data_IF_848641500528
#
_entry.id   IF_848641500528
#
_cell.length_a   1.000
_cell.length_b   1.000
_cell.length_c   1.000
_cell.angle_alpha   90.00
_cell.angle_beta   90.00
_cell.angle_gamma   90.00
#
_symmetry.space_group_name_H-M   'P 1'
#
loop_
_entity.id
_entity.type
_entity.pdbx_description
1 polymer ?
#
# COMPACT_ATOMS: atom_id res chain seq x y z
N UNK A 1 -8.74 -11.02 9.25
CA UNK A 1 -8.40 -12.27 9.01
C UNK A 1 -6.41 -12.48 9.33
N UNK A 2 -6.31 -13.50 10.12
CA UNK A 2 -4.91 -13.01 10.14
C UNK A 2 -3.70 -12.55 9.53
N UNK A 3 -2.64 -11.72 10.12
CA UNK A 3 -1.81 -11.87 9.22
C UNK A 3 -0.67 -12.51 9.33
N UNK A 4 -0.94 -13.51 8.42
CA UNK A 4 -0.11 -15.03 8.03
C UNK A 4 1.71 -14.65 8.11
N UNK A 5 2.04 -14.05 7.16
CA UNK A 5 3.38 -13.32 6.88
C UNK A 5 4.06 -12.98 8.26
N UNK A 6 3.35 -12.22 8.81
CA UNK A 6 3.30 -11.41 10.20
C UNK A 6 3.68 -12.90 11.09
N UNK A 7 3.04 -13.36 11.55
CA UNK A 7 2.50 -14.64 12.07
C UNK A 7 4.36 -15.70 11.48
N UNK A 8 4.61 -15.63 10.33
CA UNK A 8 5.37 -16.46 9.82
C UNK A 8 7.08 -15.96 10.38
N UNK A 9 7.32 -14.42 10.28
CA UNK A 9 8.10 -13.85 10.89
C UNK A 9 8.26 -14.29 12.29
N UNK A 10 7.05 -14.34 12.94
CA UNK A 10 7.10 -14.38 14.81
C UNK A 10 7.58 -16.06 14.93
N UNK A 11 7.21 -16.96 13.84
CA UNK A 11 7.36 -18.51 14.27
C UNK A 11 8.79 -18.46 14.01
N UNK A 12 9.37 -17.96 13.17
CA UNK A 12 10.73 -18.09 12.70
C UNK A 12 11.62 -17.73 14.18
N UNK A 13 11.13 -16.23 14.58
CA UNK A 13 12.14 -15.58 16.08
C UNK A 13 11.62 -16.08 17.20
N UNK A 14 10.55 -17.25 17.40
CA UNK A 14 10.34 -18.21 18.45
C UNK A 14 11.41 -19.43 18.60
N UNK A 15 11.44 -19.82 17.01
CA UNK A 15 11.74 -21.18 17.28
C UNK A 15 13.42 -20.89 17.08
N UNK A 16 13.91 -19.60 16.59
CA UNK A 16 15.35 -19.73 17.18
C UNK A 16 15.80 -19.03 18.17
N UNK A 17 15.27 -18.61 19.59
CA UNK A 17 15.02 -18.68 20.94
C UNK A 17 15.63 -20.19 21.19
N UNK A 18 14.46 -20.91 21.61
CA UNK A 18 14.52 -22.07 21.65
C UNK A 18 13.41 -23.19 20.63
N UNK A 19 13.34 -24.35 20.97
CA UNK A 19 13.02 -25.07 20.64
C UNK A 19 11.46 -25.37 21.13
N UNK A 20 10.50 -25.68 20.20
CA UNK A 20 9.01 -25.59 20.54
C UNK A 20 8.42 -26.76 20.27
N UNK A 21 7.36 -27.12 20.97
CA UNK A 21 6.33 -27.95 20.16
C UNK A 21 5.24 -27.58 19.31
N UNK A 22 4.79 -28.28 17.96
CA UNK A 22 4.14 -27.19 17.38
C UNK A 22 2.89 -27.14 17.67
N UNK A 23 2.01 -27.78 18.43
CA UNK A 23 0.57 -27.19 18.86
C UNK A 23 0.76 -26.65 19.90
N UNK A 24 1.63 -26.21 20.54
CA UNK A 24 1.88 -25.41 21.78
C UNK A 24 2.27 -23.84 21.30
N UNK A 25 3.29 -24.09 20.64
CA UNK A 25 3.48 -22.67 19.50
C UNK A 25 2.32 -22.00 19.41
N UNK A 26 1.49 -22.95 18.43
CA UNK A 26 0.11 -21.92 17.88
C UNK A 26 -0.83 -22.03 18.92
N UNK A 27 -0.90 -22.65 20.51
CA UNK A 27 -1.83 -22.41 21.21
C UNK A 27 -1.43 -21.11 22.13
N UNK A 28 0.22 -20.51 21.91
CA UNK A 28 0.63 -19.18 22.13
C UNK A 28 -0.22 -18.31 21.56
N UNK A 29 0.70 -18.68 20.54
CA UNK A 29 -0.12 -17.28 19.05
C UNK A 29 -1.49 -17.01 19.12
N UNK A 30 -2.32 -18.13 19.96
CA UNK A 30 -3.70 -17.98 19.51
C UNK A 30 -4.54 -16.65 20.40
N UNK A 31 -3.49 -16.56 21.74
CA UNK A 31 -3.61 -15.81 22.66
C UNK A 31 -3.61 -14.08 22.36
N UNK A 32 -3.16 -13.83 21.08
CA UNK A 32 -3.01 -12.57 20.31
C UNK A 32 -4.67 -12.06 19.42
N UNK A 33 -4.89 -11.61 19.90
CA UNK A 33 -6.63 -11.08 18.94
C UNK A 33 -6.22 -11.40 17.39
N UNK A 34 -4.98 -10.96 17.11
CA UNK A 34 -4.99 -11.06 15.48
C UNK A 34 -5.26 -12.94 14.89
N UNK A 35 -4.76 -13.22 16.26
CA UNK A 35 -4.55 -15.15 15.91
C UNK A 35 -5.27 -15.85 16.06
N UNK A 36 -6.35 -15.41 17.02
CA UNK A 36 -7.23 -16.23 17.94
C UNK A 36 -8.11 -17.35 17.09
N UNK A 37 -8.44 -16.86 15.58
CA UNK A 37 -8.78 -18.08 14.86
C UNK A 37 -8.04 -18.71 13.75
N UNK A 38 -6.48 -18.61 13.66
CA UNK A 38 -5.68 -18.79 13.11
C UNK A 38 -6.23 -20.87 13.30
N UNK A 39 -6.68 -21.87 12.14
CA UNK A 39 -7.22 -22.70 12.01
C UNK A 39 -5.74 -23.73 11.72
N UNK A 40 -5.49 -25.03 11.97
CA UNK A 40 -4.77 -25.62 12.26
C UNK A 40 -4.43 -25.60 10.40
N UNK A 41 -4.44 -25.78 9.41
CA UNK A 41 -4.14 -26.42 8.38
C UNK A 41 -3.39 -24.53 7.69
N UNK A 42 -4.11 -23.65 7.61
CA UNK A 42 -3.07 -22.46 7.74
C UNK A 42 -1.59 -22.71 8.33
N UNK A 43 -2.04 -23.03 9.79
CA UNK A 43 -0.70 -23.16 10.91
C UNK A 43 0.01 -24.60 10.06
N UNK A 44 -0.63 -25.19 10.09
CA UNK A 44 0.67 -26.71 9.13
C UNK A 44 1.21 -26.07 8.02
N UNK A 45 0.76 -25.13 6.96
CA UNK A 45 0.95 -24.85 5.56
C UNK A 45 2.27 -23.86 5.78
N UNK A 46 2.07 -22.88 7.06
CA UNK A 46 3.34 -21.90 7.60
C UNK A 46 4.18 -22.91 7.54
N UNK A 47 4.39 -23.87 8.54
CA UNK A 47 5.49 -24.83 9.21
C UNK A 47 5.79 -25.24 7.53
N UNK A 48 5.53 -26.20 6.90
CA UNK A 48 5.78 -26.26 5.72
C UNK A 48 6.97 -25.57 4.83
N UNK A 49 5.92 -24.30 4.62
CA UNK A 49 6.58 -23.19 3.89
C UNK A 49 8.15 -22.83 4.46
N UNK A 50 7.83 -22.73 5.35
CA UNK A 50 9.10 -22.08 6.98
C UNK A 50 10.17 -23.74 6.52
N UNK A 51 9.64 -24.77 6.56
CA UNK A 51 10.94 -25.77 6.76
C UNK A 51 11.49 -26.15 5.32
N UNK A 52 10.65 -26.10 4.49
CA UNK A 52 11.04 -26.14 3.00
C UNK A 52 11.66 -25.37 2.05
N UNK A 53 11.17 -23.96 2.19
CA UNK A 53 11.43 -22.92 1.84
C UNK A 53 10.10 -22.70 0.14
N UNK A 54 10.50 -21.70 -0.32
CA UNK A 54 9.54 -21.51 -1.66
C UNK A 54 10.13 -20.96 -2.41
N UNK A 55 9.97 -20.92 -3.73
CA UNK A 55 10.33 -20.61 -5.06
C UNK A 55 9.45 -19.11 -5.65
N UNK A 56 9.65 -18.00 -5.46
CA UNK A 56 8.79 -16.79 -6.35
C UNK A 56 9.38 -15.95 -7.13
N UNK A 57 8.60 -14.70 -7.82
CA UNK A 57 8.83 -14.01 -8.48
C UNK A 57 10.47 -13.30 -8.46
N UNK A 58 10.96 -12.93 -7.08
CA UNK A 58 11.65 -12.08 -6.78
C UNK A 58 13.24 -13.75 -6.25
N UNK A 59 12.64 -14.48 -7.02
CA UNK A 59 13.83 -15.62 -6.73
C UNK A 59 13.59 -16.76 -5.91
N UNK A 60 14.47 -17.30 -5.03
CA UNK A 60 14.50 -18.93 -4.48
C UNK A 60 14.73 -18.76 -2.73
N UNK A 61 13.66 -18.67 -1.86
CA UNK A 61 13.70 -18.02 -0.17
C UNK A 61 13.95 -19.38 0.21
N UNK A 62 14.94 -19.06 1.05
CA UNK A 62 15.43 -20.65 1.60
C UNK A 62 14.62 -20.86 2.62
N UNK A 63 14.78 -22.24 3.19
CA UNK A 63 13.78 -22.77 4.91
C UNK A 63 14.52 -21.82 5.50
N UNK A 64 13.67 -22.06 6.97
CA UNK A 64 14.16 -20.85 8.11
C UNK A 64 14.30 -22.15 9.43
N UNK A 65 13.31 -23.43 8.84
CA UNK A 65 13.16 -23.88 10.49
C UNK A 65 13.33 -25.46 9.91
N UNK A 66 14.01 -26.05 11.25
CA UNK A 66 13.74 -27.75 11.02
C UNK A 66 12.60 -28.22 11.86
N UNK A 67 11.91 -28.93 10.93
CA UNK A 67 10.61 -29.40 11.32
C UNK A 67 10.75 -31.02 11.73
N UNK A 68 11.00 -31.42 12.64
CA UNK A 68 10.63 -32.93 13.33
C UNK A 68 9.26 -33.68 13.28
N UNK A 69 8.37 -34.43 12.08
CA UNK A 69 7.23 -34.53 12.23
C UNK A 69 6.82 -35.69 12.96
N UNK A 70 7.82 -36.33 13.76
CA UNK A 70 7.46 -37.71 14.55
C UNK A 70 7.57 -36.89 15.81
N UNK A 71 8.33 -36.40 16.65
CA UNK A 71 8.00 -35.49 17.67
C UNK A 71 7.46 -34.46 17.53
N UNK A 72 6.98 -33.98 16.95
CA UNK A 72 6.19 -32.54 15.97
C UNK A 72 6.62 -31.19 16.65
N UNK A 73 8.44 -31.66 16.71
CA UNK A 73 9.12 -30.43 17.05
C UNK A 73 9.55 -29.61 15.85
N UNK A 74 9.65 -27.72 16.41
CA UNK A 74 10.31 -27.07 15.60
C UNK A 74 11.70 -26.72 16.18
N UNK A 75 12.47 -26.17 15.50
CA UNK A 75 13.96 -25.84 15.52
C UNK A 75 14.25 -24.25 15.07
N UNK A 76 14.88 -23.32 15.13
CA UNK A 76 15.55 -22.97 14.23
C UNK A 76 16.86 -23.27 13.18
N UNK A 77 16.99 -23.08 12.05
CA UNK A 77 17.69 -23.22 11.09
C UNK A 77 19.03 -22.40 11.27
N UNK A 78 20.33 -23.26 11.03
CA UNK A 78 21.38 -22.02 10.89
C UNK A 78 20.95 -20.81 9.91
N UNK A 79 21.48 -19.53 10.38
CA UNK A 79 20.87 -18.68 10.11
C UNK A 79 19.46 -17.78 10.68
N UNK A 80 18.56 -18.55 10.61
CA UNK A 80 17.25 -18.19 11.24
C UNK A 80 16.95 -17.03 12.07
N UNK A 81 18.15 -17.06 13.13
CA UNK A 81 18.09 -15.90 14.45
C UNK A 81 18.61 -14.98 14.24
N UNK A 82 19.44 -14.72 12.74
CA UNK A 82 20.03 -13.62 12.50
C UNK A 82 19.08 -13.17 11.42
N UNK A 83 18.70 -14.01 10.45
CA UNK A 83 17.14 -13.67 9.39
C UNK A 83 16.26 -12.72 10.48
N UNK A 84 15.70 -13.04 11.69
CA UNK A 84 15.02 -12.78 12.78
C UNK A 84 15.10 -11.42 13.10
N UNK A 85 16.14 -11.53 13.87
CA UNK A 85 16.87 -9.77 13.99
C UNK A 85 16.86 -8.94 13.15
N UNK A 86 17.58 -9.08 12.10
CA UNK A 86 17.55 -8.33 11.14
C UNK A 86 16.54 -8.00 9.45
N UNK A 87 15.60 -8.73 10.16
CA UNK A 87 13.72 -8.20 9.52
C UNK A 87 13.77 -7.22 9.72
N UNK A 88 13.90 -6.14 9.19
CA UNK A 88 12.77 -4.75 9.56
C UNK A 88 11.72 -4.90 10.72
N UNK A 89 11.04 -5.77 10.70
CA UNK A 89 9.59 -5.62 11.40
C UNK A 89 8.54 -5.81 10.29
N UNK A 90 7.56 -5.47 10.48
CA UNK A 90 6.46 -4.97 9.65
C UNK A 90 6.08 -4.08 9.13
N UNK A 91 6.79 -3.27 9.41
CA UNK A 91 6.82 -2.05 8.43
C UNK A 91 7.59 -2.32 7.13
N UNK A 92 6.85 -2.20 5.90
CA UNK A 92 7.30 -2.41 4.77
C UNK A 92 8.18 -1.17 4.54
N UNK A 93 9.23 -2.00 3.51
CA UNK A 93 10.15 -0.82 2.92
C UNK A 93 9.12 -0.45 1.47
N UNK A 94 8.74 0.85 1.78
CA UNK A 94 8.16 0.87 0.45
C UNK A 94 9.22 2.25 -0.05
N UNK A 95 9.42 2.29 -1.66
CA UNK A 95 10.50 3.00 -2.10
C UNK A 95 9.82 3.56 -3.66
N UNK A 96 10.00 4.90 -3.64
CA UNK A 96 9.56 5.40 -5.32
C UNK A 96 10.93 4.72 -6.06
N UNK A 97 10.72 4.57 -7.14
CA UNK A 97 11.34 3.61 -8.67
C UNK A 97 11.85 5.18 -9.52
N UNK A 98 13.27 5.35 -9.65
CA UNK A 98 13.61 6.79 -10.68
C UNK A 98 13.96 6.40 -11.57
N UNK A 99 12.69 7.47 -12.36
CA UNK A 99 12.38 7.41 -14.03
C UNK A 99 13.70 8.08 -14.72
N UNK A 100 14.40 7.01 -15.35
CA UNK A 100 16.02 7.16 -16.21
C UNK A 100 15.45 7.42 -17.41
N UNK A 101 15.37 8.69 -18.13
CA UNK A 101 15.48 8.50 -19.29
C UNK A 101 16.20 8.02 -20.30
N UNK A 102 16.06 6.82 -20.88
CA UNK A 102 17.59 6.48 -22.43
C UNK A 102 17.22 7.54 -23.50
N UNK A 103 18.67 7.72 -24.19
CA UNK A 103 19.97 7.28 -23.96
C UNK A 103 20.63 7.93 -22.78
N UNK A 104 19.71 9.11 -22.59
CA UNK A 104 20.90 9.83 -21.47
C UNK A 104 21.28 9.37 -20.23
N UNK A 105 20.82 8.70 -19.74
CA UNK A 105 21.00 8.01 -18.56
C UNK A 105 20.37 8.94 -17.63
N UNK A 106 19.34 9.65 -17.83
CA UNK A 106 18.88 11.33 -17.23
C UNK A 106 17.29 10.71 -16.33
N UNK A 107 17.70 10.92 -15.05
CA UNK A 107 16.97 10.67 -13.73
C UNK A 107 15.92 12.26 -14.26
N UNK A 108 14.39 11.62 -14.60
CA UNK A 108 13.70 12.44 -14.60
C UNK A 108 12.31 12.82 -13.98
N UNK A 109 12.51 12.08 -12.90
CA UNK A 109 11.55 12.61 -11.48
C UNK A 109 11.48 10.70 -10.86
N UNK A 110 10.45 10.58 -9.83
CA UNK A 110 10.01 9.58 -9.33
C UNK A 110 8.71 8.81 -9.80
N UNK A 111 8.46 7.30 -10.42
CA UNK A 111 7.08 7.13 -9.76
C UNK A 111 7.02 5.81 -8.57
N UNK A 112 5.82 5.60 -7.94
CA UNK A 112 5.36 4.90 -6.65
C UNK A 112 5.85 3.40 -7.38
N UNK A 113 6.18 2.55 -6.19
CA UNK A 113 6.50 1.34 -6.21
C UNK A 113 5.56 0.34 -6.92
N UNK A 114 4.52 0.51 -6.56
CA UNK A 114 3.44 -0.85 -7.03
C UNK A 114 2.95 -0.09 -8.58
N UNK A 115 2.91 0.85 -9.23
CA UNK A 115 2.56 1.66 -9.91
C UNK A 115 4.04 1.26 -11.14
N UNK A 116 4.67 1.04 -10.63
CA UNK A 116 6.22 0.35 -11.34
C UNK A 116 6.32 -1.03 -11.78
N UNK A 117 6.20 -1.76 -10.75
CA UNK A 117 6.34 -3.69 -10.70
C UNK A 117 4.96 -3.87 -11.01
N UNK A 118 3.51 -3.14 -11.16
CA UNK A 118 2.49 -3.70 -12.00
C UNK A 118 2.61 -3.44 -13.67
N UNK A 119 3.07 -2.50 -13.79
CA UNK A 119 4.17 -1.98 -15.34
C UNK A 119 4.72 -3.16 -15.96
N UNK A 120 4.81 -3.13 -17.44
CA UNK A 120 5.20 -3.93 -18.40
C UNK A 120 6.13 -3.52 -19.21
N UNK A 121 7.63 -3.94 -20.11
CA UNK A 121 7.93 -2.87 -20.88
C UNK A 121 6.81 -2.80 -21.92
N UNK A 122 6.75 -1.63 -22.29
CA UNK A 122 6.25 -0.90 -23.56
C UNK A 122 5.23 -0.44 -23.33
N UNK A 123 4.60 -0.75 -21.48
CA UNK A 123 3.69 0.66 -21.65
C UNK A 123 4.23 2.15 -21.32
N UNK A 124 3.30 2.40 -21.80
CA UNK A 124 3.49 4.12 -22.08
C UNK A 124 2.34 4.86 -20.92
N UNK A 125 3.10 5.95 -20.23
CA UNK A 125 2.78 6.70 -19.15
C UNK A 125 3.34 8.04 -18.73
N UNK A 126 2.25 9.18 -17.94
CA UNK A 126 2.21 10.24 -18.23
C UNK A 126 3.81 10.62 -16.77
N UNK A 127 4.58 11.70 -17.11
CA UNK A 127 5.47 11.83 -15.99
C UNK A 127 5.86 13.73 -16.42
N UNK A 128 4.75 14.39 -15.74
CA UNK A 128 4.71 15.95 -15.46
C UNK A 128 3.76 15.55 -16.69
N UNK A 129 4.06 16.67 -18.08
CA UNK A 129 3.29 16.70 -19.36
C UNK A 129 3.91 16.03 -20.45
N UNK A 130 4.77 14.90 -20.53
CA UNK A 130 5.55 14.44 -21.16
C UNK A 130 5.01 12.77 -21.29
N UNK A 131 5.31 12.15 -22.01
CA UNK A 131 4.89 10.45 -22.12
C UNK A 131 5.63 10.20 -22.44
N UNK A 132 6.30 9.17 -21.96
CA UNK A 132 7.24 8.28 -21.99
C UNK A 132 6.98 6.50 -21.76
N UNK A 133 7.62 6.33 -22.81
CA UNK A 133 7.12 4.32 -22.61
C UNK A 133 8.62 4.09 -21.93
N UNK A 134 8.12 2.72 -21.37
CA UNK A 134 8.82 2.04 -20.42
C UNK A 134 9.77 0.84 -21.73
N UNK A 135 10.57 1.04 -21.24
CA UNK A 135 11.92 -0.25 -21.63
C UNK A 135 12.27 -1.22 -21.19
N UNK A 136 12.55 -0.80 -19.54
CA UNK A 136 12.52 -1.97 -19.06
C UNK A 136 12.69 -1.28 -17.00
N UNK A 137 12.16 -2.55 -16.76
CA UNK A 137 11.56 -2.32 -14.87
C UNK A 137 13.47 -2.97 -14.53
N UNK A 138 14.28 -2.29 -13.64
CA UNK A 138 15.04 -2.65 -12.89
C UNK A 138 14.88 -2.49 -11.52
N UNK A 139 15.31 -3.16 -10.35
CA UNK A 139 15.40 -2.94 -8.69
C UNK A 139 15.55 -1.37 -8.68
N UNK A 140 14.40 -1.10 -8.27
CA UNK A 140 14.31 0.28 -7.53
C UNK A 140 14.54 1.82 -9.33
N UNK A 141 14.51 1.32 -10.32
CA UNK A 141 14.67 1.86 -11.26
C UNK A 141 13.82 1.41 -12.39
N UNK A 142 13.05 2.56 -13.56
CA UNK A 142 12.27 2.37 -14.42
C UNK A 142 12.83 3.13 -15.64
N UNK A 143 13.45 2.39 -16.80
CA UNK A 143 14.34 2.88 -17.63
C UNK A 143 13.15 3.41 -18.70
N UNK A 144 13.09 4.26 -19.43
CA UNK A 144 12.03 4.85 -20.40
C UNK A 144 12.84 5.38 -21.70
N UNK A 145 11.89 5.56 -22.63
CA UNK A 145 12.54 6.76 -23.77
C UNK A 145 11.02 7.63 -24.16
N UNK A 146 11.22 8.96 -24.76
CA UNK A 146 10.54 9.72 -25.19
C UNK A 146 8.83 8.78 -25.86
N UNK A 147 8.34 9.17 -25.64
CA UNK A 147 6.84 8.27 -26.49
C UNK A 147 6.08 9.41 -27.61
N UNK A 148 7.06 10.13 -27.57
CA UNK A 148 6.34 11.11 -28.62
C UNK A 148 4.85 11.44 -28.74
N UNK A 149 4.25 11.84 -27.73
CA UNK A 149 3.23 12.57 -27.87
C UNK A 149 1.92 11.07 -27.85
N UNK A 150 2.23 10.01 -27.82
CA UNK A 150 1.24 8.75 -27.84
C UNK A 150 0.61 9.04 -26.37
N UNK A 151 -0.43 8.68 -26.43
CA UNK A 151 -1.61 8.82 -25.41
C UNK A 151 -1.04 8.24 -23.96
N UNK A 152 -1.03 8.39 -22.94
CA UNK A 152 -0.01 8.11 -21.87
C UNK A 152 -1.50 7.29 -21.10
N UNK A 153 -1.12 6.13 -19.87
CA UNK A 153 -1.89 5.88 -18.99
C UNK A 153 -1.29 7.21 -17.85
N UNK A 154 -2.21 7.29 -16.70
CA UNK A 154 -1.85 8.15 -15.63
C UNK A 154 -1.23 6.95 -14.71
N UNK A 155 0.23 7.59 -14.58
CA UNK A 155 0.68 6.78 -12.95
C UNK A 155 -0.11 6.73 -11.46
N UNK A 156 -0.28 5.52 -11.12
CA UNK A 156 -1.23 5.86 -9.34
C UNK A 156 -0.40 6.37 -8.49
N UNK A 157 -0.43 6.60 -7.31
CA UNK A 157 -0.27 6.85 -5.99
C UNK A 157 -0.68 6.54 -4.94
N UNK A 158 -0.25 5.35 -4.29
CA UNK A 158 -0.92 4.60 -3.00
C UNK A 158 -0.14 5.68 -1.96
N UNK A 159 -1.12 6.15 -1.36
CA UNK A 159 -0.15 6.56 0.16
C UNK A 159 0.08 5.38 1.07
N UNK A 160 0.58 5.80 2.06
CA UNK A 160 0.86 4.80 3.03
C UNK A 160 0.10 4.19 4.34
N UNK A 161 -1.02 5.16 4.12
CA UNK A 161 -2.24 5.09 5.37
C UNK A 161 -3.11 4.35 4.17
N UNK A 162 -4.12 3.59 5.13
CA UNK A 162 -5.63 3.11 4.06
C UNK A 162 -6.26 4.33 3.70
N UNK A 163 -6.92 4.36 2.55
CA UNK A 163 -7.48 5.41 1.95
C UNK A 163 -8.93 5.50 2.47
N UNK A 164 -9.29 6.46 1.98
CA UNK A 164 -10.33 7.35 3.02
C UNK A 164 -11.53 6.48 3.31
N UNK A 165 -12.03 6.52 4.59
CA UNK A 165 -13.08 5.16 5.27
C UNK A 165 -14.52 5.53 4.34
N UNK A 166 -15.25 4.92 4.40
CA UNK A 166 -16.50 5.00 3.91
C UNK A 166 -17.73 6.21 4.69
N UNK A 167 -16.80 6.04 6.24
CA UNK A 167 -17.59 7.24 6.72
C UNK A 167 -17.27 8.47 6.56
N UNK A 168 -16.33 8.66 6.37
CA UNK A 168 -15.44 10.01 6.09
C UNK A 168 -15.94 10.49 4.33
N UNK A 169 -15.71 9.25 3.72
CA UNK A 169 -16.18 9.52 2.32
C UNK A 169 -18.01 9.77 2.27
N UNK A 170 -18.54 8.88 3.14
CA UNK A 170 -20.20 9.42 3.02
C UNK A 170 -19.95 10.88 3.72
N UNK A 171 -19.36 11.64 4.89
CA UNK A 171 -19.42 12.85 5.53
C UNK A 171 -19.02 13.54 4.21
N UNK A 172 -17.98 13.64 3.55
CA UNK A 172 -17.34 14.60 2.32
C UNK A 172 -18.20 14.98 1.32
N UNK A 173 -19.18 13.49 1.02
CA UNK A 173 -20.15 13.73 -0.11
C UNK A 173 -21.46 14.19 0.24
N UNK A 174 -22.15 13.98 1.94
CA UNK A 174 -23.17 15.22 1.98
C UNK A 174 -22.42 16.54 2.24
N UNK A 175 -21.18 16.88 2.65
CA UNK A 175 -20.83 18.05 2.90
C UNK A 175 -21.13 18.94 1.14
N UNK A 176 -20.51 18.14 -0.02
CA UNK A 176 -21.01 18.58 -1.18
C UNK A 176 -21.85 18.14 -1.67
N UNK A 177 -23.12 17.51 -1.22
CA UNK A 177 -24.68 17.79 -1.57
C UNK A 177 -25.55 18.95 -0.97
N UNK A 178 -24.83 19.32 0.46
CA UNK A 178 -25.72 20.96 0.88
C UNK A 178 -24.93 21.93 0.32
N UNK A 179 -23.46 21.81 -0.18
CA UNK A 179 -23.16 22.90 -0.35
C UNK A 179 -24.02 23.15 -2.62
N UNK A 180 -24.02 22.04 -3.20
CA UNK A 180 -24.72 21.69 -4.18
C UNK A 180 -25.92 22.60 -4.05
N UNK A 181 -26.72 21.86 -3.02
CA UNK A 181 -28.58 22.82 -2.55
C UNK A 181 -28.31 24.13 -2.83
N UNK A 182 -27.43 24.78 -2.16
CA UNK A 182 -27.04 26.08 -1.35
C UNK A 182 -27.02 26.81 -2.99
N UNK A 183 -25.93 26.55 -3.65
CA UNK A 183 -25.85 26.93 -5.40
C UNK A 183 -26.89 26.93 -5.64
N UNK A 184 -27.35 25.61 -5.80
CA UNK A 184 -28.72 25.96 -6.79
C UNK A 184 -29.77 26.88 -6.47
N UNK A 185 -30.51 26.83 -5.01
CA UNK A 185 -31.33 27.76 -4.75
C UNK A 185 -31.00 28.98 -4.84
N UNK A 186 -29.53 29.63 -4.70
CA UNK A 186 -29.22 30.68 -4.87
C UNK A 186 -28.07 31.13 -6.00
N UNK A 187 -28.89 31.01 -7.46
CA UNK A 187 -27.42 30.77 -9.01
C UNK A 187 -27.09 32.17 -8.83
N UNK A 188 -26.18 32.35 -9.53
CA UNK A 188 -25.22 33.43 -9.20
C UNK A 188 -24.77 34.31 -7.95
N UNK A 189 -25.49 34.00 -6.85
CA UNK A 189 -24.91 34.51 -5.65
C UNK A 189 -24.62 33.52 -4.46
N UNK A 190 -23.20 33.56 -4.33
CA UNK A 190 -22.17 32.31 -3.40
C UNK A 190 -22.05 33.41 -2.13
N UNK A 191 -22.63 34.65 -1.61
CA UNK A 191 -22.92 34.61 -0.07
C UNK A 191 -23.29 33.91 0.25
N UNK A 192 -24.83 33.61 0.11
CA UNK A 192 -25.72 32.87 1.09
C UNK A 192 -25.26 31.34 1.27
N UNK A 193 -24.14 30.87 0.62
CA UNK A 193 -23.69 29.88 0.86
C UNK A 193 -22.07 30.07 1.52
N UNK A 194 -21.88 30.41 1.64
CA UNK A 194 -20.41 31.35 2.63
C UNK A 194 -20.79 31.36 3.65
N UNK A 195 -21.85 32.48 4.11
CA UNK A 195 -22.28 32.73 5.47
C UNK A 195 -23.10 31.25 5.98
N UNK A 196 -23.60 30.63 5.12
CA UNK A 196 -23.74 29.46 5.56
C UNK A 196 -22.87 28.23 6.10
N UNK A 197 -21.43 27.99 5.54
CA UNK A 197 -20.77 27.36 5.86
C UNK A 197 -19.97 27.98 7.57
N UNK A 198 -19.72 29.47 7.16
CA UNK A 198 -19.16 30.41 8.47
C UNK A 198 -19.77 30.18 9.65
N UNK A 199 -21.77 30.25 9.49
CA UNK A 199 -22.11 29.97 10.23
C UNK A 199 -22.96 28.55 11.09
N UNK A 200 -22.62 27.54 10.10
CA UNK A 200 -22.86 25.75 10.65
C UNK A 200 -21.32 25.48 11.14
N UNK A 201 -20.50 25.67 9.68
CA UNK A 201 -19.51 24.71 10.30
C UNK A 201 -18.06 25.70 11.05
N UNK A 202 -18.32 27.02 11.25
CA UNK A 202 -17.45 27.43 12.09
C UNK A 202 -16.69 28.01 11.03
N UNK A 203 -16.28 27.68 9.99
CA UNK A 203 -15.28 28.04 8.72
C UNK A 203 -14.90 30.26 9.01
N UNK A 204 -13.38 30.11 9.05
CA UNK A 204 -13.52 31.29 8.48
C UNK A 204 -13.40 31.68 7.11
N UNK A 205 -13.72 33.22 7.02
CA UNK A 205 -14.24 33.68 5.68
C UNK A 205 -13.09 33.47 4.48
N UNK A 206 -12.16 33.49 4.93
CA UNK A 206 -11.31 33.31 3.47
C UNK A 206 -11.47 31.56 3.19
N UNK A 207 -11.32 30.88 4.24
CA UNK A 207 -11.85 28.99 3.67
C UNK A 207 -13.17 29.17 3.33
N UNK A 208 -14.04 29.77 3.73
CA UNK A 208 -15.52 29.37 3.08
C UNK A 208 -15.45 30.23 1.66
N UNK A 209 -14.97 31.05 1.50
CA UNK A 209 -14.95 31.85 0.13
C UNK A 209 -14.18 30.61 -0.91
N UNK A 210 -12.68 30.48 -0.79
CA UNK A 210 -12.44 29.49 -1.33
C UNK A 210 -13.11 28.09 -1.68
N UNK A 211 -13.36 28.06 -0.50
CA UNK A 211 -14.52 26.78 -0.76
C UNK A 211 -15.46 26.68 -1.84
N UNK A 212 -16.22 27.73 -2.11
CA UNK A 212 -17.53 27.74 -2.43
C UNK A 212 -16.79 28.72 -4.10
N UNK A 213 -15.70 28.66 -4.17
CA UNK A 213 -15.30 29.77 -5.47
C UNK A 213 -14.70 28.23 -5.97
N UNK A 214 -14.28 27.28 -5.46
CA UNK A 214 -13.84 26.60 -6.38
C UNK A 214 -15.17 24.91 -6.66
N UNK A 215 -15.59 25.06 -5.71
CA UNK A 215 -16.74 24.17 -6.01
C UNK A 215 -17.98 24.48 -6.90
N UNK A 216 -18.38 26.00 -7.08
CA UNK A 216 -19.44 26.81 -7.69
C UNK A 216 -18.59 26.60 -9.33
N UNK A 217 -17.30 26.74 -9.47
CA UNK A 217 -16.74 26.55 -10.91
C UNK A 217 -17.19 25.06 -11.39
N UNK A 218 -17.01 24.22 -10.45
CA UNK A 218 -16.97 22.69 -10.66
C UNK A 218 -18.57 22.44 -11.07
N UNK A 219 -19.66 23.27 -10.53
CA UNK A 219 -21.06 22.91 -10.45
C UNK A 219 -21.47 23.26 -11.78
N UNK A 220 -20.86 25.09 -11.94
CA UNK A 220 -20.74 25.31 -13.15
C UNK A 220 -20.77 24.56 -14.70
N UNK A 221 -19.87 23.94 -14.80
CA UNK A 221 -19.50 22.77 -15.58
C UNK A 221 -20.23 21.95 -15.96
N UNK A 222 -21.30 21.23 -14.91
CA UNK A 222 -22.09 20.30 -14.87
C UNK A 222 -23.32 20.37 -15.76
#
# INVERSE_FOLDING_TARGET
KAPLDVLAQQIIAEVSCQEWEEHALLEMFRKASPYAEVDESHYQALLGMLAEGYSGRQGVRAAYLHRDAVTRTLRGRRGSKLTAVTSGGTIPDNADYSVILEPQALNIGTVNEDFAVESIAGDIFQLGNTSYRILRIEAGRVRVEDAQGVPPNIPFWLGEAPGRSNELSFAVARLQADIDQQLTAHPGNLRPCIDWLMGTLGLDAASAEQIVDYLARAHSAL
#
